data_IF_376054920824
#
_entry.id   IF_376054920824
#
_cell.length_a   1.000
_cell.length_b   1.000
_cell.length_c   1.000
_cell.angle_alpha   90.00
_cell.angle_beta   90.00
_cell.angle_gamma   90.00
#
_symmetry.space_group_name_H-M   'P 1'
#
loop_
_entity.id
_entity.type
_entity.pdbx_description
1 polymer ?
#
# COMPACT_ATOMS: atom_id res chain seq x y z
N UNK A 1 -27.22 -14.07 24.99
CA UNK A 1 -25.85 -12.72 25.02
C UNK A 1 -24.66 -13.42 24.82
N UNK A 2 -23.73 -13.04 23.53
CA UNK A 2 -23.13 -13.45 23.03
C UNK A 2 -21.77 -13.82 23.95
N UNK A 3 -21.15 -14.62 24.27
CA UNK A 3 -19.54 -15.13 24.83
C UNK A 3 -18.68 -15.46 24.26
N UNK A 4 -17.39 -14.59 24.39
CA UNK A 4 -16.05 -15.32 23.76
C UNK A 4 -15.30 -16.03 24.82
N UNK A 5 -14.82 -17.09 24.23
CA UNK A 5 -14.49 -18.40 24.62
C UNK A 5 -13.23 -18.79 23.90
N UNK A 6 -11.52 -18.58 24.64
CA UNK A 6 -10.71 -19.50 24.52
C UNK A 6 -10.16 -20.95 24.53
N UNK A 7 -10.08 -21.67 23.93
CA UNK A 7 -10.01 -22.80 23.76
C UNK A 7 -8.68 -22.95 24.39
N UNK A 8 -8.58 -23.94 25.38
CA UNK A 8 -7.43 -24.31 26.97
C UNK A 8 -6.83 -25.16 25.93
N UNK A 9 -6.96 -25.89 24.58
CA UNK A 9 -5.95 -27.05 23.71
C UNK A 9 -5.27 -25.91 22.71
N UNK A 10 -6.05 -24.83 22.10
CA UNK A 10 -5.19 -24.49 21.07
C UNK A 10 -5.15 -22.91 20.96
N UNK A 11 -5.71 -22.39 22.27
CA UNK A 11 -5.97 -21.02 21.79
C UNK A 11 -6.80 -20.17 21.06
N UNK A 12 -7.61 -20.81 20.10
CA UNK A 12 -8.51 -20.44 19.10
C UNK A 12 -9.67 -20.27 20.10
N UNK A 13 -9.86 -18.85 19.41
CA UNK A 13 -11.33 -17.72 20.28
C UNK A 13 -12.64 -18.43 19.44
N UNK A 14 -14.00 -19.06 20.37
CA UNK A 14 -14.95 -19.20 19.86
C UNK A 14 -16.14 -18.24 20.25
N UNK A 15 -17.27 -17.57 19.50
CA UNK A 15 -18.55 -17.06 20.39
C UNK A 15 -19.06 -18.35 20.93
N UNK A 16 -19.88 -18.12 21.68
CA UNK A 16 -21.19 -18.59 22.08
C UNK A 16 -22.04 -18.60 22.64
N UNK A 17 -23.36 -18.76 21.95
CA UNK A 17 -24.67 -17.89 21.79
C UNK A 17 -25.65 -18.37 23.51
N UNK A 18 -25.05 -19.57 23.67
CA UNK A 18 -25.73 -20.18 24.99
C UNK A 18 -24.91 -20.66 26.07
N UNK A 19 -24.79 -20.48 27.36
CA UNK A 19 -24.43 -20.84 28.33
C UNK A 19 -24.91 -21.75 28.67
N UNK A 20 -23.87 -22.67 29.28
CA UNK A 20 -23.99 -23.76 30.04
C UNK A 20 -23.91 -25.09 29.02
N UNK A 21 -23.67 -24.81 27.64
CA UNK A 21 -23.45 -25.82 26.92
C UNK A 21 -21.85 -26.17 26.81
N UNK A 22 -21.81 -27.60 26.37
CA UNK A 22 -20.36 -28.23 25.77
C UNK A 22 -20.57 -28.34 24.25
N UNK A 23 -19.29 -27.07 23.70
CA UNK A 23 -19.01 -26.96 22.80
C UNK A 23 -17.69 -27.69 22.17
N UNK A 24 -17.58 -27.78 20.79
CA UNK A 24 -16.53 -28.45 20.38
C UNK A 24 -15.67 -27.88 19.83
N UNK A 25 -14.13 -27.56 19.99
CA UNK A 25 -13.33 -26.11 19.28
C UNK A 25 -13.33 -26.76 18.01
N UNK A 26 -13.30 -25.60 16.51
CA UNK A 26 -13.71 -25.52 15.46
C UNK A 26 -12.22 -26.08 15.05
N UNK A 27 -11.20 -25.57 15.39
CA UNK A 27 -9.85 -25.51 15.28
C UNK A 27 -9.11 -26.84 15.69
N UNK A 28 -9.02 -27.70 16.74
CA UNK A 28 -8.58 -29.40 17.30
C UNK A 28 -9.69 -30.61 17.63
N UNK A 29 -10.91 -29.75 18.04
CA UNK A 29 -12.39 -30.73 18.27
C UNK A 29 -11.76 -30.74 19.72
N UNK A 30 -11.29 -29.95 20.69
CA UNK A 30 -11.31 -30.28 21.81
C UNK A 30 -12.88 -29.42 22.91
N UNK A 31 -13.53 -30.40 23.57
CA UNK A 31 -14.82 -29.97 23.90
C UNK A 31 -14.57 -28.95 25.05
N UNK A 32 -15.32 -27.60 25.04
CA UNK A 32 -15.43 -26.85 25.99
C UNK A 32 -16.68 -26.59 27.05
N UNK A 33 -16.47 -26.45 28.10
CA UNK A 33 -18.16 -26.40 29.15
C UNK A 33 -17.74 -25.16 29.31
N UNK A 34 -18.72 -24.43 28.62
CA UNK A 34 -19.26 -22.52 28.82
C UNK A 34 -19.25 -23.06 30.80
N UNK A 35 -19.01 -21.81 30.91
CA UNK A 35 -19.50 -21.78 32.69
C UNK A 35 -20.78 -21.57 32.51
N UNK A 36 -21.45 -22.01 33.60
CA UNK A 36 -23.15 -21.58 33.92
C UNK A 36 -23.31 -20.30 34.88
N UNK A 37 -23.18 -18.96 34.52
CA UNK A 37 -24.14 -18.18 35.44
C UNK A 37 -24.80 -17.91 35.52
N UNK A 38 -25.60 -17.67 36.83
CA UNK A 38 -26.86 -17.76 37.69
C UNK A 38 -27.10 -16.28 36.97
N UNK A 39 -28.47 -16.40 36.07
CA UNK A 39 -28.76 -15.09 35.56
C UNK A 39 -29.91 -14.88 36.80
N UNK A 40 -29.41 -14.04 37.28
CA UNK A 40 -30.47 -12.87 38.53
C UNK A 40 -31.00 -12.19 37.92
N UNK A 41 -32.44 -12.55 37.09
CA UNK A 41 -34.00 -12.02 36.69
C UNK A 41 -33.53 -10.53 37.69
N UNK A 42 -33.77 -9.52 37.24
CA UNK A 42 -33.50 -8.65 38.21
C UNK A 42 -34.62 -7.64 37.87
N UNK A 43 -35.86 -8.21 38.89
CA UNK A 43 -37.27 -7.74 39.23
C UNK A 43 -37.46 -6.60 39.33
N UNK A 44 -37.37 -5.09 38.12
CA UNK A 44 -38.09 -4.08 38.29
C UNK A 44 -39.23 -3.62 38.76
N UNK A 45 -38.78 -3.24 40.26
CA UNK A 45 -40.00 -2.50 41.20
C UNK A 45 -39.32 -1.07 41.80
N UNK A 46 -39.77 0.06 41.09
CA UNK A 46 -39.71 1.23 41.32
C UNK A 46 -40.37 1.46 42.78
N UNK A 47 -39.60 2.07 43.55
CA UNK A 47 -40.35 2.61 45.16
C UNK A 47 -39.23 4.05 45.41
N UNK A 48 -39.96 4.92 45.57
CA UNK A 48 -39.51 6.55 45.72
C UNK A 48 -39.37 7.27 46.97
N UNK A 49 -37.92 7.47 47.20
CA UNK A 49 -37.80 8.49 48.22
C UNK A 49 -37.53 8.31 49.50
N UNK A 50 -37.20 9.20 50.69
CA UNK A 50 -36.14 10.67 50.70
C UNK A 50 -35.31 10.14 51.04
N UNK A 51 -34.26 11.34 51.04
CA UNK A 51 -33.25 11.44 52.24
C UNK A 51 -33.46 11.83 53.59
N UNK A 52 -32.55 11.83 54.86
CA UNK A 52 -31.94 12.79 55.22
C UNK A 52 -30.54 12.53 55.74
N UNK A 53 -29.76 13.67 56.61
CA UNK A 53 -28.58 14.12 55.90
C UNK A 53 -27.10 14.09 56.66
N UNK A 54 -25.90 15.17 55.94
CA UNK A 54 -25.08 15.71 56.94
C UNK A 54 -24.40 15.37 58.21
N UNK A 55 -22.58 15.14 57.95
CA UNK A 55 -21.68 16.22 58.14
C UNK A 55 -20.30 15.62 58.18
N UNK A 56 -19.55 16.55 57.82
CA UNK A 56 -18.16 16.66 57.93
C UNK A 56 -17.06 15.79 57.63
N UNK A 57 -16.17 16.68 57.24
CA UNK A 57 -14.38 16.30 56.97
C UNK A 57 -13.32 16.33 57.40
N UNK A 58 -12.25 16.19 57.12
CA UNK A 58 -11.66 15.17 56.32
C UNK A 58 -9.77 15.19 57.22
N UNK A 59 -9.43 13.46 56.78
CA UNK A 59 -7.96 13.29 57.66
C UNK A 59 -7.16 12.59 57.10
N UNK A 60 -6.44 12.78 56.83
CA UNK A 60 -4.47 12.53 56.35
C UNK A 60 -4.11 11.07 55.88
N UNK A 61 -3.64 11.03 54.74
CA UNK A 61 -2.24 10.46 54.71
C UNK A 61 -1.72 9.30 55.09
N UNK A 62 -1.58 7.88 54.63
CA UNK A 62 -0.28 7.30 54.35
C UNK A 62 -0.64 6.50 52.94
N UNK A 63 0.70 6.13 52.12
CA UNK A 63 2.17 6.23 52.18
C UNK A 63 2.36 4.60 52.62
N UNK A 64 2.26 3.54 52.19
CA UNK A 64 3.40 2.36 52.32
C UNK A 64 3.56 1.93 51.05
N UNK A 65 4.97 0.92 51.01
CA UNK A 65 5.34 -0.08 49.82
C UNK A 65 5.15 -0.48 48.86
N UNK A 66 5.83 -0.64 47.69
CA UNK A 66 7.18 -1.26 47.19
C UNK A 66 6.93 -2.70 47.58
N UNK A 67 7.22 -3.32 47.01
CA UNK A 67 7.45 -4.98 47.14
C UNK A 67 7.44 -5.70 45.53
N UNK A 68 8.13 -6.66 45.67
CA UNK A 68 8.75 -7.70 44.28
C UNK A 68 9.65 -6.84 43.14
N UNK A 69 10.94 -6.38 43.42
CA UNK A 69 11.74 -7.80 43.44
C UNK A 69 11.66 -8.45 42.20
N UNK A 70 13.11 -8.63 41.54
CA UNK A 70 13.65 -8.69 40.23
C UNK A 70 14.80 -10.13 40.55
N UNK A 71 14.63 -11.06 40.06
CA UNK A 71 15.13 -12.44 40.13
C UNK A 71 15.46 -12.86 38.81
N UNK A 72 16.96 -12.89 38.02
CA UNK A 72 16.83 -13.05 37.04
C UNK A 72 17.77 -14.52 36.56
N UNK A 73 17.47 -15.67 35.83
CA UNK A 73 17.22 -16.82 35.89
C UNK A 73 18.08 -16.94 34.68
N UNK A 74 19.36 -17.39 34.86
CA UNK A 74 20.01 -17.32 33.62
C UNK A 74 20.48 -18.49 32.81
N UNK A 75 20.31 -18.58 31.52
CA UNK A 75 19.70 -19.98 30.67
C UNK A 75 21.07 -20.71 30.37
N UNK A 76 21.58 -21.96 30.97
CA UNK A 76 22.29 -22.82 30.11
C UNK A 76 22.03 -24.35 31.19
N UNK A 77 20.95 -25.41 30.77
CA UNK A 77 21.16 -26.66 31.18
C UNK A 77 20.99 -27.61 30.13
N UNK A 78 21.92 -28.57 29.90
CA UNK A 78 21.99 -29.02 28.47
C UNK A 78 21.21 -30.58 28.10
N UNK A 79 21.25 -31.04 26.98
CA UNK A 79 21.82 -32.44 26.54
C UNK A 79 20.52 -33.57 26.74
N UNK A 80 19.76 -33.70 26.30
CA UNK A 80 19.05 -35.00 25.22
C UNK A 80 18.75 -36.22 26.04
N UNK A 81 17.64 -36.68 26.07
CA UNK A 81 17.69 -37.75 25.89
C UNK A 81 16.67 -38.76 24.67
N UNK A 82 17.10 -39.62 23.87
CA UNK A 82 16.28 -39.71 22.72
C UNK A 82 15.68 -41.14 23.25
N UNK A 83 14.19 -41.54 23.42
CA UNK A 83 13.96 -42.77 23.56
C UNK A 83 12.64 -43.18 22.43
N UNK A 84 13.08 -43.88 22.01
CA UNK A 84 12.00 -44.53 20.74
C UNK A 84 10.50 -44.90 21.31
N UNK A 85 9.29 -45.07 20.31
CA UNK A 85 8.47 -45.82 20.65
C UNK A 85 7.56 -46.24 19.10
N UNK A 86 7.75 -47.21 18.36
CA UNK A 86 6.95 -47.00 17.45
C UNK A 86 5.30 -47.70 17.96
N UNK A 87 4.30 -46.98 17.59
CA UNK A 87 3.27 -47.46 17.23
C UNK A 87 2.39 -47.24 16.26
N UNK A 88 1.97 -48.76 16.16
CA UNK A 88 1.43 -48.86 14.59
C UNK A 88 0.15 -48.39 14.10
N UNK A 89 0.27 -47.74 13.14
CA UNK A 89 -1.23 -47.68 12.59
C UNK A 89 -1.57 -48.81 11.67
N UNK A 90 -2.99 -48.99 12.50
CA UNK A 90 -4.17 -49.95 11.73
C UNK A 90 -4.96 -49.43 10.73
N UNK A 91 -5.58 -50.70 9.62
CA UNK A 91 -5.86 -50.06 8.29
C UNK A 91 -7.02 -48.86 8.11
N UNK A 92 -7.06 -48.35 6.92
CA UNK A 92 -8.01 -47.44 6.69
C UNK A 92 -9.13 -48.38 6.24
N UNK A 93 -10.34 -48.44 7.21
CA UNK A 93 -11.75 -49.19 7.11
C UNK A 93 -12.57 -48.42 5.51
N UNK A 94 -12.87 -48.96 4.67
CA UNK A 94 -14.27 -48.67 3.99
C UNK A 94 -15.18 -47.15 3.88
N UNK A 95 -15.67 -46.83 3.03
CA UNK A 95 -15.89 -45.79 3.24
C UNK A 95 -17.24 -46.35 1.75
N UNK A 96 -18.66 -46.39 1.75
CA UNK A 96 -19.27 -46.93 1.31
C UNK A 96 -20.30 -46.13 -0.45
N UNK A 97 -20.32 -46.21 -1.31
CA UNK A 97 -21.15 -45.13 -2.37
C UNK A 97 -21.96 -44.62 -2.07
N UNK A 98 -21.67 -43.41 -2.24
CA UNK A 98 -23.35 -42.85 -2.88
C UNK A 98 -22.73 -41.77 -4.41
N UNK A 99 -23.38 -42.12 -5.55
CA UNK A 99 -24.15 -41.91 -6.09
C UNK A 99 -24.16 -40.79 -6.99
N UNK A 100 -23.52 -40.18 -8.20
CA UNK A 100 -24.50 -39.12 -9.44
C UNK A 100 -25.90 -39.33 -9.13
N UNK A 101 -26.29 -38.09 -9.11
CA UNK A 101 -27.24 -37.46 -10.73
C UNK A 101 -26.49 -36.69 -11.72
N UNK A 102 -27.07 -36.91 -12.99
CA UNK A 102 -26.21 -36.84 -14.00
C UNK A 102 -26.25 -35.36 -14.45
N UNK A 103 -25.90 -34.65 -15.03
CA UNK A 103 -26.32 -33.15 -15.80
C UNK A 103 -27.22 -33.24 -16.73
N UNK A 104 -28.67 -32.84 -16.46
CA UNK A 104 -29.57 -32.72 -17.18
C UNK A 104 -29.02 -31.78 -18.54
N UNK A 105 -28.91 -32.22 -19.72
CA UNK A 105 -27.96 -31.30 -20.71
C UNK A 105 -29.80 -30.76 -21.49
N UNK A 106 -29.81 -29.19 -21.44
CA UNK A 106 -30.99 -28.14 -21.73
C UNK A 106 -30.22 -27.87 -22.82
N UNK A 107 -30.94 -28.54 -23.71
CA UNK A 107 -30.65 -28.20 -25.28
C UNK A 107 -30.86 -26.02 -25.48
N UNK A 108 -30.14 -25.31 -26.27
CA UNK A 108 -30.43 -24.09 -26.12
C UNK A 108 -31.04 -23.93 -27.61
N UNK A 109 -32.15 -23.50 -27.94
CA UNK A 109 -32.96 -23.64 -29.26
C UNK A 109 -31.53 -21.93 -30.37
N UNK A 110 -31.47 -22.37 -31.01
CA UNK A 110 -31.06 -21.53 -32.24
C UNK A 110 -31.85 -20.58 -32.52
N UNK A 111 -31.55 -19.12 -31.71
CA UNK A 111 -32.46 -18.27 -32.19
C UNK A 111 -31.41 -17.18 -33.53
N UNK A 112 -31.91 -17.62 -34.96
CA UNK A 112 -31.38 -16.81 -35.80
C UNK A 112 -31.52 -15.36 -35.46
N UNK A 113 -31.16 -14.89 -36.00
CA UNK A 113 -31.04 -13.43 -36.05
C UNK A 113 -30.15 -12.63 -37.07
N UNK A 114 -30.57 -12.06 -37.92
CA UNK A 114 -30.14 -12.00 -39.67
C UNK A 114 -29.10 -10.33 -39.16
N UNK A 115 -28.04 -10.42 -40.40
CA UNK A 115 -27.04 -9.66 -40.46
C UNK A 115 -27.86 -8.18 -41.22
N UNK A 116 -28.35 -7.25 -40.53
CA UNK A 116 -28.11 -5.97 -41.74
C UNK A 116 -27.22 -5.57 -41.89
N UNK A 117 -26.74 -5.75 -43.43
CA UNK A 117 -25.85 -5.57 -44.23
C UNK A 117 -26.66 -4.30 -44.89
N UNK A 118 -25.78 -2.75 -44.17
CA UNK A 118 -25.80 -1.36 -44.85
C UNK A 118 -24.91 -1.43 -45.90
N UNK A 119 -24.67 -1.17 -47.07
CA UNK A 119 -23.59 -1.30 -48.08
C UNK A 119 -23.04 0.42 -48.31
N UNK A 120 -22.30 0.51 -48.16
CA UNK A 120 -21.34 1.37 -49.52
C UNK A 120 -22.17 2.83 -49.71
N UNK A 121 -21.18 3.75 -49.79
CA UNK A 121 -21.13 5.13 -50.34
C UNK A 121 -20.45 5.86 -49.71
N UNK A 122 -19.46 6.96 -50.20
CA UNK A 122 -18.35 6.42 -51.66
C UNK A 122 -16.87 7.11 -51.60
N UNK A 123 -16.18 6.53 -52.15
CA UNK A 123 -14.62 7.01 -52.67
C UNK A 123 -14.98 8.31 -53.88
N UNK A 124 -13.96 9.60 -53.73
CA UNK A 124 -12.79 9.31 -54.46
C UNK A 124 -11.28 9.72 -54.40
N UNK A 125 -10.41 8.84 -54.60
CA UNK A 125 -9.39 8.94 -55.68
C UNK A 125 -8.56 10.33 -55.81
N UNK A 126 -7.27 9.69 -56.24
CA UNK A 126 -5.96 10.69 -56.84
C UNK A 126 -5.55 12.09 -55.70
N UNK A 127 -4.76 12.01 -55.24
CA UNK A 127 -2.87 11.72 -55.80
C UNK A 127 -2.13 12.03 -54.32
N UNK A 128 -0.54 11.78 -54.63
CA UNK A 128 0.12 11.34 -55.94
C UNK A 128 1.21 11.37 -54.79
N UNK A 129 2.52 10.35 -55.45
CA UNK A 129 3.97 10.68 -54.63
C UNK A 129 5.14 10.87 -55.54
N UNK A 130 5.94 11.46 -54.39
CA UNK A 130 7.14 11.89 -54.77
C UNK A 130 7.82 11.99 -52.92
N UNK A 131 9.02 11.59 -52.86
CA UNK A 131 10.68 11.79 -53.76
C UNK A 131 10.29 13.65 -53.99
N UNK A 132 11.07 14.18 -53.74
CA UNK A 132 12.81 14.12 -53.21
C UNK A 132 13.38 15.53 -52.59
N UNK A 133 14.20 14.99 -51.58
CA UNK A 133 14.48 16.10 -50.97
C UNK A 133 15.33 17.26 -51.65
N UNK A 134 15.19 18.62 -51.38
CA UNK A 134 16.16 19.88 -52.46
C UNK A 134 16.99 20.41 -51.50
N UNK A 135 17.77 20.08 -51.82
CA UNK A 135 19.33 21.63 -52.19
C UNK A 135 19.99 21.99 -51.00
N UNK A 136 21.36 21.84 -51.19
CA UNK A 136 22.25 22.21 -52.21
C UNK A 136 22.57 23.51 -52.48
N UNK A 137 22.74 24.55 -52.38
CA UNK A 137 23.88 25.85 -52.20
C UNK A 137 24.45 26.71 -51.32
N UNK A 138 25.36 27.72 -51.76
CA UNK A 138 25.21 27.49 -53.11
C UNK A 138 27.68 27.59 -52.90
N UNK A 139 28.27 26.92 -54.13
CA UNK A 139 29.78 26.86 -54.57
C UNK A 139 29.76 28.79 -54.47
N UNK A 140 31.04 28.59 -53.84
CA UNK A 140 31.91 30.05 -53.73
C UNK A 140 33.05 29.79 -54.83
N UNK A 141 33.74 30.55 -55.25
CA UNK A 141 34.31 30.42 -57.03
C UNK A 141 36.00 30.71 -56.41
N UNK A 142 36.79 30.07 -56.72
CA UNK A 142 37.94 30.20 -57.39
C UNK A 142 38.57 31.53 -57.84
N UNK A 143 39.31 32.44 -57.93
CA UNK A 143 40.10 32.59 -58.38
C UNK A 143 41.76 32.92 -58.27
N UNK A 144 42.29 31.82 -59.49
CA UNK A 144 43.86 32.08 -59.37
C UNK A 144 43.81 33.83 -59.80
N UNK A 145 44.78 34.40 -59.72
CA UNK A 145 46.22 34.32 -60.93
C UNK A 145 47.38 34.52 -60.38
N UNK A 146 48.30 33.87 -61.29
CA UNK A 146 49.39 33.16 -61.21
C UNK A 146 50.39 35.04 -60.92
N UNK A 147 51.39 35.01 -59.94
CA UNK A 147 52.09 36.21 -59.78
C UNK A 147 53.32 35.90 -58.93
N UNK A 148 53.89 35.64 -59.62
CA UNK A 148 55.89 35.25 -59.68
C UNK A 148 56.29 36.42 -58.89
N UNK A 149 57.14 36.33 -57.88
CA UNK A 149 58.07 36.86 -57.51
C UNK A 149 58.75 36.08 -56.38
N UNK A 150 59.81 35.48 -56.24
CA UNK A 150 60.65 35.65 -55.51
C UNK A 150 61.88 36.49 -55.13
N UNK A 151 63.00 36.76 -54.63
CA UNK A 151 62.83 36.48 -53.05
C UNK A 151 62.84 37.42 -51.72
N UNK A 152 62.86 37.06 -50.41
CA UNK A 152 63.83 37.41 -49.33
C UNK A 152 63.56 36.59 -48.32
N UNK A 153 64.67 36.10 -48.27
CA UNK A 153 64.94 34.87 -46.77
C UNK A 153 65.47 35.74 -45.58
N UNK A 154 64.29 36.42 -45.03
CA UNK A 154 63.97 36.87 -43.79
C UNK A 154 63.86 35.25 -42.96
N UNK A 155 64.82 34.68 -42.30
CA UNK A 155 64.62 33.74 -41.39
C UNK A 155 64.24 34.63 -40.08
N UNK A 156 62.85 34.38 -39.71
CA UNK A 156 62.34 34.05 -38.23
C UNK A 156 62.27 32.87 -37.65
N UNK A 157 63.00 32.42 -37.39
CA UNK A 157 63.83 31.51 -36.38
C UNK A 157 62.69 31.75 -35.24
N UNK A 158 61.78 31.63 -35.40
CA UNK A 158 60.61 31.03 -34.41
C UNK A 158 60.82 29.80 -33.85
N UNK A 159 61.88 29.85 -32.90
CA UNK A 159 62.26 28.97 -31.32
C UNK A 159 60.73 28.39 -31.00
N UNK A 160 61.13 26.56 -31.52
CA UNK A 160 59.95 26.30 -30.87
C UNK A 160 60.50 25.93 -29.73
N UNK A 161 59.96 27.19 -28.61
CA UNK A 161 60.14 27.18 -27.57
C UNK A 161 58.79 26.15 -26.24
N UNK A 162 60.25 25.03 -26.49
CA UNK A 162 59.14 23.87 -26.08
C UNK A 162 59.16 24.68 -24.24
N UNK A 163 57.51 24.82 -24.45
CA UNK A 163 56.87 25.21 -22.84
C UNK A 163 56.29 23.62 -22.29
N UNK A 164 57.84 23.22 -21.75
CA UNK A 164 58.12 21.82 -20.71
C UNK A 164 57.52 22.78 -19.62
N UNK A 165 56.14 22.06 -19.01
CA UNK A 165 55.54 22.65 -17.76
C UNK A 165 57.05 22.14 -16.74
N UNK A 166 56.88 22.85 -15.68
CA UNK A 166 58.00 22.24 -14.07
C UNK A 166 57.61 21.05 -14.28
N UNK A 167 58.22 20.10 -14.17
CA UNK A 167 58.23 18.93 -13.69
C UNK A 167 57.54 18.92 -12.04
N UNK A 168 57.32 19.97 -11.41
CA UNK A 168 57.19 20.41 -9.71
C UNK A 168 54.93 20.52 -10.25
N UNK A 169 54.86 21.53 -11.11
CA UNK A 169 54.00 21.49 -11.27
C UNK A 169 53.00 20.67 -11.85
N UNK A 170 53.71 19.41 -13.24
CA UNK A 170 52.85 18.52 -13.28
C UNK A 170 52.98 17.78 -12.48
N UNK A 171 53.56 17.37 -11.42
CA UNK A 171 53.40 16.93 -10.48
C UNK A 171 52.44 17.26 -9.27
N UNK A 172 52.20 18.65 -9.01
CA UNK A 172 51.29 18.94 -8.28
C UNK A 172 49.43 18.07 -9.00
N UNK A 173 49.29 18.98 -10.34
CA UNK A 173 48.36 18.66 -11.42
C UNK A 173 48.16 17.28 -11.17
N UNK A 174 48.59 16.60 -11.58
CA UNK A 174 48.90 14.91 -11.58
C UNK A 174 48.13 14.57 -9.68
N UNK A 175 48.96 15.14 -8.81
CA UNK A 175 48.39 14.41 -7.58
C UNK A 175 46.94 14.86 -7.27
N UNK A 176 46.87 16.46 -7.91
CA UNK A 176 45.52 17.31 -7.85
C UNK A 176 44.21 15.71 -8.35
N UNK A 177 44.79 16.01 -9.88
CA UNK A 177 43.74 14.67 -10.60
C UNK A 177 42.90 14.13 -10.09
N UNK A 178 44.57 13.07 -9.66
CA UNK A 178 43.80 11.59 -8.76
C UNK A 178 43.52 12.26 -7.41
N UNK A 179 43.58 12.76 -6.56
CA UNK A 179 42.77 12.93 -5.61
C UNK A 179 41.34 13.59 -6.40
N UNK A 180 40.73 14.51 -7.10
CA UNK A 180 39.46 14.90 -7.57
C UNK A 180 39.20 13.22 -8.04
N UNK A 181 39.78 12.92 -8.49
CA UNK A 181 38.86 11.63 -9.51
C UNK A 181 38.71 10.24 -8.19
N UNK A 182 39.50 10.38 -7.25
CA UNK A 182 38.84 9.59 -6.28
C UNK A 182 38.21 9.51 -5.58
N UNK A 183 37.67 11.55 -5.25
CA UNK A 183 36.95 11.97 -4.22
C UNK A 183 35.38 11.60 -5.28
N UNK A 184 35.44 11.85 -6.80
CA UNK A 184 34.94 11.74 -7.71
C UNK A 184 34.14 10.06 -7.30
N UNK A 185 35.31 9.08 -7.43
CA UNK A 185 34.61 7.80 -7.54
C UNK A 185 34.20 7.59 -5.68
N UNK A 186 34.56 8.33 -4.60
CA UNK A 186 33.80 7.82 -3.62
C UNK A 186 32.61 8.43 -3.59
N UNK A 187 32.52 9.74 -3.99
CA UNK A 187 31.23 10.20 -3.76
C UNK A 187 30.18 9.34 -5.05
N UNK A 188 30.59 9.03 -5.97
CA UNK A 188 29.56 8.11 -6.76
C UNK A 188 29.32 7.09 -6.31
N UNK A 189 30.24 6.18 -5.84
CA UNK A 189 30.45 5.09 -4.43
C UNK A 189 28.89 5.23 -3.50
N UNK A 190 29.02 6.46 -3.25
CA UNK A 190 28.03 7.06 -1.98
C UNK A 190 27.00 7.48 -2.50
N UNK A 191 26.91 7.81 -3.75
CA UNK A 191 25.83 7.81 -4.89
C UNK A 191 24.57 6.46 -4.91
N UNK A 192 25.64 5.35 -5.05
CA UNK A 192 24.91 4.10 -5.58
C UNK A 192 24.66 3.28 -4.19
N UNK A 193 25.51 3.32 -3.26
CA UNK A 193 25.14 2.45 -2.10
C UNK A 193 24.50 3.80 -0.99
N UNK A 194 23.73 4.34 -1.39
CA UNK A 194 23.05 5.36 -0.56
C UNK A 194 21.62 4.88 0.16
N UNK A 195 21.93 4.25 1.57
CA UNK A 195 20.64 3.26 1.65
C UNK A 195 19.39 3.65 1.37
N UNK A 196 18.81 3.04 0.40
CA UNK A 196 17.17 3.25 -0.08
C UNK A 196 16.72 2.89 1.62
N UNK A 197 16.04 4.46 1.23
CA UNK A 197 14.89 4.76 2.71
C UNK A 197 13.44 2.95 2.67
N UNK A 198 13.62 2.59 3.80
CA UNK A 198 13.23 1.12 3.97
C UNK A 198 11.41 0.94 3.61
N UNK A 199 10.85 2.32 3.47
CA UNK A 199 9.33 2.65 2.93
C UNK A 199 9.28 3.07 1.11
N UNK A 200 10.47 3.28 0.68
CA UNK A 200 10.49 2.68 -0.68
C UNK A 200 10.54 1.39 -1.27
N UNK A 201 10.69 0.82 -0.34
CA UNK A 201 10.57 -0.79 -0.89
C UNK A 201 10.13 -2.31 0.64
N UNK A 202 9.30 -1.66 0.85
CA UNK A 202 7.99 -2.16 1.60
C UNK A 202 7.86 -3.57 0.70
N UNK A 203 7.33 -4.80 1.58
CA UNK A 203 7.14 -6.04 1.09
C UNK A 203 5.38 -5.84 0.78
N UNK A 204 4.73 -6.91 -0.24
CA UNK A 204 3.94 -6.66 -0.35
C UNK A 204 3.06 -7.66 1.11
N UNK A 205 1.88 -6.96 1.85
CA UNK A 205 1.42 -7.69 2.73
C UNK A 205 0.40 -9.50 2.14
N UNK A 206 1.56 -10.26 2.73
CA UNK A 206 1.04 -11.52 2.98
C UNK A 206 0.35 -11.92 3.39
N UNK A 207 -0.85 -12.56 3.49
CA UNK A 207 -2.01 -13.53 4.44
C UNK A 207 -0.76 -14.64 4.91
N UNK A 208 -0.95 -14.80 6.19
CA UNK A 208 -0.08 -15.67 7.12
C UNK A 208 -1.07 -16.82 7.32
N UNK A 209 -0.76 -17.93 7.10
CA UNK A 209 -1.72 -19.26 7.36
C UNK A 209 -1.26 -19.31 8.84
N UNK A 210 -0.12 -19.45 9.68
CA UNK A 210 0.27 -19.32 10.89
C UNK A 210 0.00 -19.08 11.64
N UNK A 211 -1.36 -17.57 11.75
CA UNK A 211 -1.44 -17.00 13.14
C UNK A 211 -3.08 -15.59 12.68
N UNK A 212 -3.42 -16.49 11.37
CA UNK A 212 -4.66 -15.54 11.05
C UNK A 212 -4.82 -14.65 10.82
N UNK A 213 -3.84 -13.78 10.59
CA UNK A 213 -2.81 -12.21 11.02
C UNK A 213 -1.96 -11.81 9.03
N UNK A 214 -2.94 -11.04 8.47
CA UNK A 214 -1.97 -10.34 7.31
C UNK A 214 -0.57 -9.78 8.20
N UNK A 215 0.89 -10.23 7.27
CA UNK A 215 2.29 -9.64 8.07
C UNK A 215 2.00 -8.17 7.19
N UNK A 216 1.90 -7.33 7.76
CA UNK A 216 2.25 -6.02 6.97
C UNK A 216 3.21 -5.79 8.20
N UNK A 217 4.05 -4.84 7.03
CA UNK A 217 4.87 -3.86 7.75
C UNK A 217 5.06 -2.80 8.29
N UNK A 218 3.92 -2.44 9.26
CA UNK A 218 4.08 -1.19 9.78
C UNK A 218 5.37 0.04 9.54
N UNK A 219 4.60 1.32 10.09
CA UNK A 219 5.42 2.13 9.66
C UNK A 219 5.01 3.30 10.83
N UNK A 220 5.74 3.40 11.63
CA UNK A 220 5.53 4.59 12.34
C UNK A 220 4.89 5.68 12.19
N UNK A 221 3.97 6.66 12.50
CA UNK A 221 3.30 7.71 12.30
C UNK A 221 4.13 8.89 11.93
N UNK A 222 5.12 8.80 12.97
CA UNK A 222 5.84 9.80 12.88
C UNK A 222 7.53 9.52 12.02
N UNK A 223 7.35 8.33 11.02
CA UNK A 223 8.55 8.11 10.35
C UNK A 223 8.23 9.57 9.14
N UNK A 224 9.89 9.92 9.25
CA UNK A 224 10.19 10.74 8.13
C UNK A 224 9.97 10.60 6.71
N UNK A 225 9.75 11.14 5.89
CA UNK A 225 8.87 10.80 4.33
C UNK A 225 10.21 10.79 3.62
N UNK A 226 10.62 9.63 2.72
CA UNK A 226 11.73 10.02 2.16
C UNK A 226 11.95 11.19 0.75
N UNK A 227 12.58 11.89 0.66
CA UNK A 227 12.80 12.73 -0.66
C UNK A 227 11.84 12.56 -1.64
N UNK A 228 11.21 13.25 -1.74
CA UNK A 228 9.63 13.48 -2.98
C UNK A 228 8.86 12.18 -2.67
N UNK A 229 8.76 11.77 -1.85
CA UNK A 229 7.60 10.65 -1.25
C UNK A 229 6.35 12.01 -0.57
N UNK A 230 6.27 12.54 -0.21
CA UNK A 230 5.05 14.06 -0.10
C UNK A 230 5.03 15.13 -0.78
N UNK A 231 3.44 14.77 -1.54
CA UNK A 231 3.17 15.47 -2.57
C UNK A 231 2.35 16.11 -2.31
N UNK A 232 1.59 17.59 -3.15
CA UNK A 232 0.56 18.17 -2.94
C UNK A 232 0.05 17.62 -3.97
N UNK A 233 -1.35 18.54 -4.16
CA UNK A 233 -2.35 17.97 -4.93
C UNK A 233 -2.16 18.90 -6.58
N UNK A 234 -2.44 17.80 -7.14
CA UNK A 234 -1.85 18.06 -8.75
C UNK A 234 -0.68 17.56 -8.69
N UNK A 235 0.28 17.54 -8.07
CA UNK A 235 1.64 16.99 -8.18
C UNK A 235 1.55 15.77 -8.85
N UNK A 236 2.51 15.39 -9.70
CA UNK A 236 2.42 14.70 -10.37
C UNK A 236 4.07 13.46 -10.14
N UNK A 237 4.34 12.63 -9.38
CA UNK A 237 5.14 12.30 -9.06
C UNK A 237 5.55 10.26 -9.32
N UNK A 238 6.80 9.74 -9.55
CA UNK A 238 7.02 8.45 -10.01
C UNK A 238 7.16 7.43 -8.76
N UNK A 239 6.69 6.33 -8.48
CA UNK A 239 6.55 5.78 -7.63
C UNK A 239 7.03 4.71 -7.79
N UNK A 240 8.55 3.90 -8.57
CA UNK A 240 8.69 2.29 -9.09
C UNK A 240 8.30 2.24 -10.67
N UNK A 241 7.02 1.49 -10.63
CA UNK A 241 6.29 1.54 -11.96
C UNK A 241 5.04 2.49 -11.95
N UNK A 242 4.94 3.28 -11.37
CA UNK A 242 3.48 4.20 -10.70
C UNK A 242 3.72 5.32 -10.78
N UNK A 243 2.64 5.73 -11.51
CA UNK A 243 2.90 7.42 -11.43
C UNK A 243 1.73 7.64 -10.46
N UNK A 244 1.60 8.48 -9.56
CA UNK A 244 0.11 8.91 -9.11
C UNK A 244 0.47 10.62 -9.13
N UNK A 245 -0.87 10.70 -8.76
CA UNK A 245 -1.14 12.43 -8.77
C UNK A 245 -2.39 12.61 -7.86
N UNK A 246 -2.34 12.67 -7.13
CA UNK A 246 -3.32 13.59 -5.77
C UNK A 246 -4.43 14.21 -6.67
N UNK A 247 -5.23 14.23 -6.66
CA UNK A 247 -6.30 14.97 -7.86
C UNK A 247 -6.24 16.24 -7.19
N UNK A 248 -7.80 16.14 -5.69
CA UNK A 248 -8.13 16.67 -4.84
C UNK A 248 -8.64 15.86 -3.67
N UNK A 249 -8.97 16.13 -2.72
CA UNK A 249 -9.89 15.99 -1.31
C UNK A 249 -11.31 16.66 -1.07
N UNK A 250 -12.06 15.87 -1.42
CA UNK A 250 -13.55 16.47 -1.17
C UNK A 250 -14.32 15.52 -0.13
N UNK A 251 -15.40 16.09 0.66
CA UNK A 251 -16.03 15.98 1.79
C UNK A 251 -17.52 15.23 0.81
N UNK A 252 -17.63 14.17 1.09
CA UNK A 252 -18.75 13.77 0.45
C UNK A 252 -19.55 12.25 1.14
N UNK A 253 -20.73 12.09 1.03
CA UNK A 253 -21.41 11.05 1.64
C UNK A 253 -20.69 9.96 0.91
N UNK A 254 -20.40 8.44 1.89
CA UNK A 254 -19.91 6.88 0.89
C UNK A 254 -20.95 6.30 0.85
N UNK A 255 -21.12 6.35 -0.67
CA UNK A 255 -22.06 5.31 -1.08
C UNK A 255 -21.58 4.12 -1.57
N UNK A 256 -22.63 3.04 -1.66
CA UNK A 256 -22.07 1.41 -2.07
C UNK A 256 -22.80 1.49 -2.96
N UNK A 257 -22.01 0.29 -3.86
CA UNK A 257 -22.49 -0.72 -4.86
C UNK A 257 -22.53 -2.49 -4.55
N UNK A 258 -23.57 -3.23 -4.85
CA UNK A 258 -23.56 -4.50 -5.09
C UNK A 258 -22.12 -5.30 -5.50
N UNK A 259 -21.70 -5.94 -4.18
CA UNK A 259 -20.26 -6.99 -5.61
C UNK A 259 -21.06 -8.07 -6.02
N UNK A 260 -20.37 -7.63 -7.57
CA UNK A 260 -21.48 -8.97 -8.53
C UNK A 260 -21.50 -10.22 -8.33
N UNK A 261 -21.02 -10.50 -7.23
CA UNK A 261 -21.04 -12.31 -7.27
C UNK A 261 -22.12 -12.97 -6.35
N UNK A 262 -22.48 -11.88 -5.15
CA UNK A 262 -23.74 -12.30 -4.44
C UNK A 262 -24.75 -12.03 -4.28
N UNK A 263 -25.33 -11.79 -5.67
CA UNK A 263 -26.53 -11.79 -6.21
C UNK A 263 -27.71 -11.12 -5.75
N UNK A 264 -27.57 -9.77 -4.87
CA UNK A 264 -29.22 -9.68 -4.17
C UNK A 264 -28.86 -7.66 -4.43
N UNK A 265 -30.10 -7.32 -5.18
CA UNK A 265 -30.18 -6.46 -5.77
C UNK A 265 -31.21 -5.21 -4.35
N UNK A 266 -30.00 -5.31 -3.56
CA UNK A 266 -29.97 -4.53 -2.43
C UNK A 266 -29.35 -3.44 -2.35
N UNK A 267 -29.96 -1.90 -1.70
CA UNK A 267 -29.10 -0.78 -1.72
C UNK A 267 -28.96 -0.99 -0.16
N UNK A 268 -27.52 -0.33 0.18
CA UNK A 268 -26.84 0.16 1.01
C UNK A 268 -26.77 1.78 1.88
N UNK A 269 -27.55 1.96 3.25
CA UNK A 269 -27.30 2.95 3.21
C UNK A 269 -25.85 3.53 3.16
N UNK A 270 -26.14 5.08 2.87
CA UNK A 270 -24.44 6.21 2.85
C UNK A 270 -24.34 6.38 3.76
N UNK A 271 -23.12 6.44 4.21
CA UNK A 271 -22.18 6.51 5.58
C UNK A 271 -21.86 8.41 5.39
N UNK A 272 -22.32 9.23 6.66
CA UNK A 272 -21.97 10.23 6.79
C UNK A 272 -22.17 11.32 5.74
N UNK A 273 -20.79 12.27 5.70
CA UNK A 273 -19.71 13.04 5.21
C UNK A 273 -18.47 12.20 5.52
N UNK A 274 -17.74 11.83 4.88
CA UNK A 274 -16.06 11.31 5.11
C UNK A 274 -15.68 12.04 3.79
N UNK A 275 -14.34 12.36 4.45
CA UNK A 275 -13.43 12.55 3.16
C UNK A 275 -13.25 11.28 2.11
N UNK A 276 -12.70 11.83 0.63
CA UNK A 276 -12.19 11.23 -0.32
C UNK A 276 -10.77 12.32 -0.85
N UNK A 277 -9.63 10.97 -0.44
CA UNK A 277 -8.61 11.73 -1.36
C UNK A 277 -8.76 10.82 -2.83
N UNK A 278 -8.71 11.91 -3.80
CA UNK A 278 -8.87 11.68 -5.16
C UNK A 278 -7.27 11.06 -5.76
N UNK A 279 -7.09 10.06 -6.51
CA UNK A 279 -5.91 9.96 -7.13
C UNK A 279 -6.17 9.69 -8.66
N UNK A 280 -5.44 9.90 -9.40
CA UNK A 280 -5.09 9.60 -10.50
C UNK A 280 -3.71 8.58 -10.43
N UNK A 281 -4.00 6.95 -10.71
CA UNK A 281 -2.88 6.15 -10.83
C UNK A 281 -2.71 5.43 -12.19
N UNK A 282 -1.28 5.60 -12.71
CA UNK A 282 -0.89 4.97 -14.19
C UNK A 282 0.28 4.49 -14.23
N UNK A 283 -0.19 3.13 -14.88
CA UNK A 283 1.40 2.21 -14.54
C UNK A 283 2.02 2.79 -15.94
N UNK A 284 3.63 2.94 -15.67
CA UNK A 284 4.43 3.56 -16.55
C UNK A 284 5.70 2.51 -16.56
N UNK A 285 5.27 0.72 -16.33
CA UNK A 285 5.48 -0.25 -16.96
C UNK A 285 5.94 -0.62 -18.60
N UNK A 286 6.92 -0.70 -18.66
CA UNK A 286 6.66 -1.33 -20.38
C UNK A 286 5.57 -2.91 -20.47
N UNK A 287 5.95 -3.85 -19.35
CA UNK A 287 5.95 -4.93 -19.55
C UNK A 287 4.95 -5.41 -18.12
N UNK A 288 4.87 -5.09 -16.96
CA UNK A 288 4.23 -5.50 -15.71
C UNK A 288 3.13 -5.13 -15.77
N UNK A 289 1.57 -5.92 -15.57
CA UNK A 289 0.22 -5.33 -15.08
C UNK A 289 -0.13 -5.86 -13.35
N UNK A 290 0.22 -4.28 -13.46
CA UNK A 290 -0.18 -3.61 -11.75
C UNK A 290 -1.07 -3.07 -11.25
N UNK A 291 -1.75 -4.13 -10.13
CA UNK A 291 -3.14 -3.23 -9.52
C UNK A 291 -2.44 -2.29 -8.10
N UNK A 292 -2.50 -1.18 -8.36
CA UNK A 292 -1.37 -0.02 -7.27
C UNK A 292 -2.24 -0.34 -6.19
N UNK A 293 -3.64 -0.37 -5.98
CA UNK A 293 -4.35 -0.39 -4.72
C UNK A 293 -5.54 -1.25 -5.01
N UNK A 294 -5.19 -2.49 -3.57
CA UNK A 294 -6.67 -3.22 -3.27
C UNK A 294 -7.25 -3.37 -2.38
N UNK A 295 -8.26 -3.88 -2.02
CA UNK A 295 -8.79 -3.74 -0.60
C UNK A 295 -7.80 -4.70 0.61
N UNK A 296 -6.77 -5.32 0.43
CA UNK A 296 -5.41 -5.95 1.53
C UNK A 296 -4.84 -4.48 1.63
N UNK A 297 -4.08 -3.84 0.67
CA UNK A 297 -3.27 -3.30 1.04
C UNK A 297 -4.04 -1.73 1.43
N UNK A 298 -5.23 -0.71 1.64
CA UNK A 298 -5.52 0.20 1.88
C UNK A 298 -6.42 -0.26 3.64
N UNK A 299 -6.50 -1.64 3.48
CA UNK A 299 -6.94 -1.66 4.92
C UNK A 299 -6.50 -2.75 5.42
N UNK A 300 -4.89 -3.05 5.58
CA UNK A 300 -3.87 -3.81 6.58
C UNK A 300 -4.20 -2.88 7.42
N UNK A 301 -4.64 -3.69 8.64
CA UNK A 301 -4.22 -3.06 10.18
C UNK A 301 -3.90 -4.20 11.03
N UNK A 302 -3.29 -3.80 11.82
CA UNK A 302 -2.57 -4.13 13.36
C UNK A 302 -3.41 -4.03 14.44
N UNK A 303 -3.91 -4.88 15.14
CA UNK A 303 -4.42 -4.78 16.77
C UNK A 303 -3.41 -5.05 17.24
N UNK A 304 -2.90 -4.01 18.28
CA UNK A 304 -2.00 -4.30 19.52
C UNK A 304 -2.18 -3.37 19.96
N UNK A 305 -2.86 -4.11 21.52
CA UNK A 305 -3.19 -3.58 22.73
C UNK A 305 -4.40 -2.35 22.74
N UNK A 306 -5.13 -2.64 21.96
CA UNK A 306 -6.74 -1.81 22.08
C UNK A 306 -6.43 -0.43 21.22
N UNK A 307 -4.76 -0.45 20.61
CA UNK A 307 -4.77 0.28 19.44
C UNK A 307 -4.62 -0.36 17.79
N UNK A 308 -5.56 0.52 16.90
CA UNK A 308 -5.66 0.38 15.05
C UNK A 308 -4.51 1.01 15.03
N UNK A 309 -3.48 0.09 14.74
CA UNK A 309 -2.17 0.72 13.76
C UNK A 309 -2.51 0.77 11.91
N UNK A 310 -1.94 1.20 11.16
CA UNK A 310 -2.35 1.12 9.76
C UNK A 310 -1.37 2.28 9.29
N UNK A 311 -1.24 1.62 8.38
CA UNK A 311 0.23 2.80 7.18
C UNK A 311 -0.77 3.73 6.70
N UNK A 312 -2.12 3.58 6.01
CA UNK A 312 -2.99 4.40 5.92
C UNK A 312 -4.04 4.99 6.71
N UNK A 313 -3.83 6.58 6.59
CA UNK A 313 -4.36 7.50 7.14
C UNK A 313 -4.32 8.95 7.38
N UNK A 314 -5.29 9.64 7.55
CA UNK A 314 -5.09 11.17 7.49
C UNK A 314 -5.03 11.71 8.69
N UNK A 315 -3.88 12.74 9.22
CA UNK A 315 -3.72 13.30 10.13
C UNK A 315 -3.09 14.85 10.52
N UNK A 316 -3.54 15.86 11.11
CA UNK A 316 -2.91 17.57 11.13
C UNK A 316 -1.15 16.78 11.27
N UNK A 317 -0.70 18.45 10.68
CA UNK A 317 0.52 18.13 10.68
C UNK A 317 1.46 18.18 11.99
N UNK A 318 0.78 18.89 13.15
CA UNK A 318 0.49 19.19 14.76
C UNK A 318 0.23 18.38 15.40
N UNK A 319 -0.40 16.95 15.14
CA UNK A 319 -0.79 15.87 15.83
C UNK A 319 -0.30 14.38 15.31
N UNK A 320 -0.57 13.91 16.14
CA UNK A 320 -0.48 12.22 15.79
C UNK A 320 -1.49 11.64 15.85
N UNK A 321 -2.77 12.25 16.04
CA UNK A 321 -4.14 11.68 16.19
C UNK A 321 -4.29 11.40 14.99
N UNK A 322 -4.44 9.67 14.34
CA UNK A 322 -4.51 9.84 13.02
C UNK A 322 -6.16 9.45 13.25
N UNK A 323 -7.09 9.87 11.51
CA UNK A 323 -8.33 9.07 10.87
C UNK A 323 -7.59 7.92 10.51
N UNK A 324 -7.97 6.89 10.36
CA UNK A 324 -8.34 6.06 9.88
C UNK A 324 -9.19 5.93 8.40
N UNK A 325 -8.79 5.13 7.36
CA UNK A 325 -9.68 4.71 6.22
C UNK A 325 -11.04 4.14 6.65
N UNK A 326 -12.13 4.32 5.95
CA UNK A 326 -13.53 3.35 6.21
C UNK A 326 -13.00 2.00 5.90
N UNK A 327 -13.90 1.52 7.06
CA UNK A 327 -13.88 -0.23 7.13
C UNK A 327 -14.41 -1.26 6.03
N UNK A 328 -14.16 -1.59 4.87
CA UNK A 328 -14.59 -2.54 4.23
C UNK A 328 -14.09 -4.22 4.49
N UNK A 329 -14.52 -5.08 4.56
CA UNK A 329 -14.15 -6.18 4.98
C UNK A 329 -14.09 -7.17 4.06
N UNK A 330 -12.72 -7.64 3.51
CA UNK A 330 -12.94 -8.55 2.03
C UNK A 330 -13.54 -9.13 1.87
N UNK A 331 -14.32 -9.90 2.37
CA UNK A 331 -15.76 -10.80 2.35
C UNK A 331 -17.00 -10.38 2.28
N UNK A 332 -16.75 -9.15 2.51
CA UNK A 332 -18.14 -8.20 2.38
C UNK A 332 -18.35 -8.11 0.97
N UNK A 333 -19.93 -8.33 0.88
CA UNK A 333 -20.77 -8.14 -0.30
C UNK A 333 -21.05 -6.89 -0.91
N UNK A 334 -19.95 -5.71 -0.31
CA UNK A 334 -20.51 -4.36 -0.98
C UNK A 334 -18.90 -3.47 -1.33
N UNK A 335 -18.82 -2.93 -2.24
CA UNK A 335 -18.12 -2.83 -2.91
C UNK A 335 -18.30 -0.07 -2.60
N UNK A 336 -17.42 0.33 -2.75
CA UNK A 336 -17.58 1.76 -2.43
C UNK A 336 -17.98 1.99 -4.28
N UNK A 337 -19.05 2.97 -3.91
CA UNK A 337 -19.50 3.18 -4.96
C UNK A 337 -18.48 4.06 -5.96
N UNK A 338 -18.07 3.91 -7.79
CA UNK A 338 -16.91 4.28 -8.26
C UNK A 338 -15.49 4.41 -7.57
N UNK A 339 -15.20 3.78 -7.07
CA UNK A 339 -13.49 3.58 -6.82
C UNK A 339 -12.92 2.29 -7.20
N UNK A 340 -13.50 1.43 -7.61
CA UNK A 340 -13.15 0.44 -8.47
C UNK A 340 -11.52 -0.56 -8.34
N UNK A 341 -10.91 0.37 -7.30
CA UNK A 341 -9.77 -0.35 -6.41
C UNK A 341 -10.36 -1.55 -5.16
N UNK A 342 -11.56 -1.28 -4.87
CA UNK A 342 -12.00 -2.07 -3.93
C UNK A 342 -12.71 -3.61 -4.07
N UNK A 343 -12.57 -4.00 -5.44
CA UNK A 343 -12.71 -5.50 -5.65
C UNK A 343 -11.68 -6.53 -5.30
N UNK A 344 -11.67 -7.91 -5.02
CA UNK A 344 -11.34 -8.51 -4.68
C UNK A 344 -9.51 -8.84 -5.23
N UNK A 345 -9.10 -8.35 -6.43
CA UNK A 345 -7.96 -8.12 -6.57
C UNK A 345 -7.48 -6.60 -7.68
N UNK A 346 -8.37 -5.83 -6.96
CA UNK A 346 -8.18 -4.05 -7.35
C UNK A 346 -8.26 -3.92 -8.65
N UNK A 347 -8.06 -2.87 -8.65
CA UNK A 347 -8.22 -2.36 -10.21
C UNK A 347 -6.81 -2.64 -10.93
N UNK A 348 -6.64 -4.05 -11.66
CA UNK A 348 -5.18 -4.34 -12.58
C UNK A 348 -5.23 -2.83 -13.91
N UNK A 349 -3.65 -2.26 -13.74
CA UNK A 349 -3.63 -1.75 -15.14
C UNK A 349 -2.52 -2.16 -15.50
N UNK A 350 -3.14 -2.19 -17.35
CA UNK A 350 -2.05 -2.92 -18.10
C UNK A 350 -0.83 -1.71 -18.38
N UNK A 351 0.48 -1.98 -18.94
CA UNK A 351 1.14 -0.89 -19.32
C UNK A 351 0.96 0.21 -19.95
N UNK A 352 1.02 1.39 -19.10
CA UNK A 352 0.44 2.58 -19.99
C UNK A 352 -0.96 2.81 -19.94
N UNK A 353 -2.08 2.20 -19.01
CA UNK A 353 -3.28 2.04 -18.07
C UNK A 353 -3.22 3.33 -17.54
N UNK A 354 -4.06 4.22 -17.11
CA UNK A 354 -4.40 5.24 -15.96
C UNK A 354 -5.88 4.62 -15.76
N UNK A 355 -6.18 5.10 -14.39
CA UNK A 355 -7.61 5.05 -14.19
C UNK A 355 -7.55 6.26 -13.01
N UNK A 356 -9.01 6.80 -12.58
CA UNK A 356 -9.07 7.28 -11.35
C UNK A 356 -9.85 6.94 -10.09
N UNK A 357 -9.90 7.09 -8.72
CA UNK A 357 -10.27 6.36 -7.96
C UNK A 357 -9.86 7.67 -6.51
N UNK A 358 -11.00 6.72 -5.44
CA UNK A 358 -10.72 7.48 -4.56
C UNK A 358 -10.38 6.73 -2.83
N UNK A 359 -9.57 7.06 -1.86
CA UNK A 359 -9.30 6.82 -0.45
C UNK A 359 -10.08 7.12 0.44
N UNK A 360 -11.03 6.55 1.20
CA UNK A 360 -12.15 6.97 1.81
C UNK A 360 -11.83 7.27 3.33
N UNK A 361 -12.08 8.15 4.09
CA UNK A 361 -11.37 8.33 5.95
C UNK A 361 -13.09 7.09 6.40
N UNK A 362 -12.69 6.99 7.82
CA UNK A 362 -14.04 6.80 8.20
C UNK A 362 -14.73 8.66 8.19
N UNK A 363 -16.12 8.07 9.24
CA UNK A 363 -16.57 9.18 9.66
C UNK A 363 -16.34 10.17 10.97
N UNK A 364 -15.62 8.86 11.81
CA UNK A 364 -14.74 9.73 13.26
C UNK A 364 -13.80 10.29 13.03
N UNK A 365 -13.25 11.45 13.73
CA UNK A 365 -12.30 12.12 13.64
C UNK A 365 -12.26 13.39 12.67
N UNK A 366 -13.28 13.40 11.86
CA UNK A 366 -13.25 14.78 11.09
C UNK A 366 -13.35 15.83 11.66
N UNK A 367 -13.84 16.14 13.05
CA UNK A 367 -14.00 17.97 13.44
C UNK A 367 -12.46 17.71 13.98
N UNK A 368 -11.57 16.69 14.12
CA UNK A 368 -10.28 17.42 14.64
C UNK A 368 -9.18 17.81 13.19
N UNK A 369 -9.95 17.46 12.18
CA UNK A 369 -8.69 17.53 10.79
C UNK A 369 -9.13 19.29 10.33
N UNK A 370 -8.22 19.77 10.58
CA UNK A 370 -8.09 21.16 10.57
C UNK A 370 -6.67 21.92 10.30
N UNK A 371 -6.77 22.99 9.66
CA UNK A 371 -5.14 23.33 9.48
C UNK A 371 -4.59 22.25 8.30
N UNK A 372 -2.94 22.42 8.52
CA UNK A 372 -2.44 21.49 7.58
C UNK A 372 -2.94 20.08 7.97
N UNK A 373 -2.72 19.47 6.67
CA UNK A 373 -3.44 17.63 6.79
C UNK A 373 -1.75 17.41 6.16
N UNK A 374 -1.87 15.98 6.20
CA UNK A 374 -1.16 14.83 5.27
C UNK A 374 -2.03 13.26 5.63
N UNK A 375 -1.94 13.30 4.36
CA UNK A 375 -2.22 11.64 4.23
C UNK A 375 -1.60 10.77 3.75
N UNK A 376 -1.41 10.04 4.14
CA UNK A 376 -0.65 8.83 3.79
C UNK A 376 -1.32 7.76 3.40
N UNK A 377 -0.60 7.53 2.55
CA UNK A 377 -1.42 6.19 1.05
C UNK A 377 -0.37 4.83 1.23
N UNK A 378 -0.68 3.50 1.05
CA UNK A 378 0.05 2.78 1.04
C UNK A 378 -0.04 1.69 -1.16
N UNK A 379 0.53 1.82 -1.47
CA UNK A 379 0.32 1.67 -2.69
C UNK A 379 1.10 0.29 -3.12
N UNK A 380 1.38 -0.33 -4.17
CA UNK A 380 1.88 -1.32 -4.96
C UNK A 380 2.60 -0.60 -5.93
N UNK A 381 3.83 -0.17 -6.27
CA UNK A 381 4.52 -0.12 -7.27
C UNK A 381 5.36 -1.04 -8.31
N UNK A 382 4.84 -2.12 -8.18
CA UNK A 382 5.41 -3.38 -9.15
C UNK A 382 6.02 -4.02 -8.83
N UNK A 383 6.95 -5.52 -9.05
CA UNK A 383 6.81 -6.74 -8.77
C UNK A 383 8.33 -6.77 -8.67
N UNK A 384 9.27 -7.52 -7.64
CA UNK A 384 10.84 -7.89 -7.79
C UNK A 384 11.52 -8.79 -8.51
N UNK A 385 12.33 -8.79 -9.35
CA UNK A 385 12.72 -9.91 -10.41
C UNK A 385 12.13 -11.42 -9.56
N UNK A 386 11.98 -11.50 -8.26
CA UNK A 386 11.99 -12.76 -7.76
C UNK A 386 9.82 -13.31 -7.89
N UNK A 387 8.95 -11.81 -8.44
CA UNK A 387 7.56 -11.70 -9.02
C UNK A 387 6.73 -11.69 -7.53
N UNK A 388 7.70 -10.98 -6.56
CA UNK A 388 7.00 -10.65 -5.32
C UNK A 388 6.34 -9.42 -5.75
N UNK A 389 5.27 -8.88 -5.17
CA UNK A 389 4.78 -7.70 -5.15
C UNK A 389 5.55 -6.27 -4.15
N UNK A 390 5.96 -5.11 -4.72
CA UNK A 390 6.98 -4.24 -3.66
C UNK A 390 5.95 -2.83 -3.90
N UNK A 391 5.73 -2.36 -2.67
CA UNK A 391 4.89 -1.59 -2.27
C UNK A 391 5.63 -0.17 -1.84
N UNK A 392 5.15 0.81 -1.80
CA UNK A 392 5.65 2.29 -1.14
C UNK A 392 4.56 2.87 -0.50
N UNK A 393 5.05 3.74 0.85
CA UNK A 393 4.09 4.53 1.13
C UNK A 393 4.45 6.03 0.71
N UNK A 394 3.52 6.95 0.62
CA UNK A 394 3.67 7.95 0.08
C UNK A 394 2.55 9.12 0.69
N UNK A 395 2.66 10.45 1.27
CA UNK A 395 2.14 11.61 1.94
C UNK A 395 1.58 12.28 0.94
N UNK A 396 -0.11 12.58 1.24
CA UNK A 396 -0.28 13.96 0.25
C UNK A 396 -0.62 15.15 1.57
N UNK A 397 0.18 16.39 1.12
CA UNK A 397 0.52 17.83 1.86
C UNK A 397 -0.95 18.40 1.34
N UNK A 398 -1.87 18.95 1.95
CA UNK A 398 -3.25 19.52 1.81
C UNK A 398 -3.40 20.50 3.01
N UNK A 399 -4.07 21.91 2.93
CA UNK A 399 -4.42 22.24 3.73
C UNK A 399 -6.29 21.95 3.52
N UNK A 400 -6.96 22.10 5.47
CA UNK A 400 -8.15 22.18 5.22
C UNK A 400 -8.98 22.69 4.98
N UNK A 401 -8.90 24.19 4.10
CA UNK A 401 -9.51 24.55 3.21
C UNK A 401 -9.33 24.81 1.75
N UNK A 402 -8.64 23.46 1.63
CA UNK A 402 -8.36 22.90 -0.11
C UNK A 402 -9.75 21.56 0.06
N UNK A 403 -10.73 21.40 1.06
CA UNK A 403 -11.49 20.57 0.82
C UNK A 403 -12.73 20.83 0.08
N UNK A 404 -12.88 20.19 -1.12
CA UNK A 404 -14.19 20.50 -1.53
C UNK A 404 -15.48 19.54 -1.36
N UNK A 405 -16.60 20.40 -0.80
CA UNK A 405 -17.66 20.09 -0.71
C UNK A 405 -18.27 20.80 1.11
N UNK A 406 -19.38 20.66 1.21
CA UNK A 406 -19.65 20.90 2.30
C UNK A 406 -21.56 20.94 2.25
#
# INVERSE_FOLDING_TARGET
MSLEVACGACQGRLVVETPGVVVACPHCGHHLTTPDFPIETSDDTLITSPDPPIDTDPSEAAASSSIFDETPVNPDDFSATEALSNVLLPDPLESPTQLDPAPETVEPEPIASEPEAVSSEAEPALSKPGLDPPETGPVFLEPEPAGADEPTDERVSRLRRNDTVSKKAFLLLLSYASAATLACFWLFYQLQNAPLNNLERLPDPVESAAAGGQRLTLVAVNSPMPTGHTLALGQRQKFGHIHVTPLKVSREPLEFEPFQRLGTGGTRESIGPVLKLWLKLENASGDQKIAPLDRTLMLSRLYDNDRILANNFVRPVSDTNCTLLHDNPKDGNWNWKGQASDGLQGKVLKPGESFKTYVPTGADGLANLTGPLLWRVHIRKGFSDSGRGVTTIFEVAFDSSQIEGE
#
